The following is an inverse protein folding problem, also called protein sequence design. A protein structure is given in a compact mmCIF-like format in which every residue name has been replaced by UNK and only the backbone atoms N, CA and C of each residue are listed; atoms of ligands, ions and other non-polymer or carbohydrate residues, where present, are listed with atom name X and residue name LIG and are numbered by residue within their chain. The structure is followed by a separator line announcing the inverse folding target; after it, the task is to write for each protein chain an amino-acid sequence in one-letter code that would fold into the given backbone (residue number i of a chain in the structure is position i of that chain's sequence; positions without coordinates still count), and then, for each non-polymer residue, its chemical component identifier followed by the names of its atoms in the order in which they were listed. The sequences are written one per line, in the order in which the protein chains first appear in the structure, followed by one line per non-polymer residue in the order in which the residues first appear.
data_IF_490751899087
#
_entry.id   IF_490751899087
#
_cell.length_a   1.000
_cell.length_b   1.000
_cell.length_c   1.000
_cell.angle_alpha   90.00
_cell.angle_beta   90.00
_cell.angle_gamma   90.00
#
_symmetry.space_group_name_H-M   'P 1'
#
loop_
_entity.id
_entity.type
_entity.pdbx_description
1 polymer ?
#
# COMPACT_ATOMS: atom_id res chain seq x y z
N UNK A 1 -75.10 -35.51 -30.94
CA UNK A 1 -75.47 -33.81 -30.28
C UNK A 1 -74.48 -33.97 -29.80
N UNK A 2 -73.64 -32.49 -29.72
CA UNK A 2 -73.85 -31.10 -28.63
C UNK A 2 -72.83 -31.18 -28.31
N UNK A 3 -71.56 -30.40 -27.90
CA UNK A 3 -70.25 -30.66 -27.93
C UNK A 3 -70.36 -29.89 -26.20
N UNK A 4 -68.95 -30.21 -25.50
CA UNK A 4 -67.78 -29.30 -25.04
C UNK A 4 -67.31 -29.76 -23.92
N UNK A 5 -65.26 -29.45 -23.93
CA UNK A 5 -64.57 -30.05 -22.67
C UNK A 5 -64.10 -28.98 -21.94
N UNK A 6 -62.58 -29.31 -21.52
CA UNK A 6 -62.29 -29.98 -20.30
C UNK A 6 -61.52 -29.71 -19.05
N UNK A 7 -61.14 -30.87 -18.61
CA UNK A 7 -59.93 -31.46 -17.59
C UNK A 7 -60.34 -31.74 -16.19
N UNK A 8 -58.94 -32.14 -15.82
CA UNK A 8 -57.58 -33.50 -15.49
C UNK A 8 -57.16 -34.13 -14.75
N UNK A 9 -56.35 -34.82 -15.23
CA UNK A 9 -56.15 -36.17 -14.66
C UNK A 9 -54.85 -35.94 -13.87
N UNK A 10 -54.39 -36.88 -12.71
CA UNK A 10 -53.21 -36.88 -12.28
C UNK A 10 -52.77 -38.09 -12.29
N UNK A 11 -51.32 -39.09 -12.20
CA UNK A 11 -50.95 -40.20 -11.54
C UNK A 11 -49.29 -40.58 -12.05
N UNK A 12 -48.68 -41.34 -11.43
CA UNK A 12 -47.42 -41.21 -11.09
C UNK A 12 -46.38 -41.87 -11.66
N UNK A 13 -45.23 -41.61 -11.83
CA UNK A 13 -43.89 -42.56 -11.43
C UNK A 13 -42.62 -41.40 -11.77
N UNK A 14 -42.03 -40.84 -10.91
CA UNK A 14 -40.81 -40.11 -10.93
C UNK A 14 -39.70 -40.46 -9.85
N UNK A 15 -39.40 -41.15 -8.82
CA UNK A 15 -39.03 -41.20 -7.12
C UNK A 15 -37.53 -41.50 -7.46
N UNK A 16 -37.72 -43.17 -8.43
CA UNK A 16 -36.53 -43.85 -8.23
C UNK A 16 -35.15 -43.77 -9.36
N UNK A 17 -34.88 -42.57 -10.13
CA UNK A 17 -34.06 -42.10 -10.84
C UNK A 17 -33.13 -40.79 -10.51
N UNK A 18 -33.21 -40.36 -8.92
CA UNK A 18 -32.64 -39.28 -8.74
C UNK A 18 -31.75 -39.51 -7.94
N UNK A 19 -31.71 -40.60 -7.19
CA UNK A 19 -30.39 -41.02 -6.12
C UNK A 19 -29.02 -41.73 -6.26
N UNK A 20 -29.12 -42.19 -7.77
CA UNK A 20 -27.67 -42.36 -8.39
C UNK A 20 -26.84 -41.52 -8.91
N UNK A 21 -27.37 -40.17 -8.99
CA UNK A 21 -26.49 -39.61 -9.89
C UNK A 21 -25.92 -38.59 -9.32
N UNK A 22 -26.37 -38.30 -7.98
CA UNK A 22 -25.79 -36.87 -6.61
C UNK A 22 -24.69 -37.82 -6.02
N UNK A 23 -24.31 -39.32 -6.13
CA UNK A 23 -22.94 -39.63 -5.57
C UNK A 23 -21.76 -39.95 -6.57
N UNK A 24 -21.91 -40.19 -7.95
CA UNK A 24 -21.37 -39.76 -8.86
C UNK A 24 -20.63 -38.41 -9.11
N UNK A 25 -21.11 -37.30 -9.06
CA UNK A 25 -20.21 -36.43 -9.41
C UNK A 25 -19.74 -35.70 -8.37
N UNK A 26 -19.53 -35.90 -7.06
CA UNK A 26 -19.21 -35.81 -5.93
C UNK A 26 -17.60 -36.21 -5.53
N UNK A 27 -17.21 -37.39 -6.61
CA UNK A 27 -15.85 -38.15 -6.81
C UNK A 27 -14.50 -37.40 -7.60
N UNK A 28 -15.03 -35.81 -8.01
CA UNK A 28 -14.07 -35.64 -8.95
C UNK A 28 -13.65 -33.96 -8.32
N UNK A 29 -14.27 -33.63 -7.34
CA UNK A 29 -13.63 -32.53 -6.28
C UNK A 29 -12.58 -32.98 -5.47
N UNK A 30 -11.96 -32.18 -5.51
CA UNK A 30 -11.20 -32.52 -3.90
C UNK A 30 -12.00 -31.74 -2.75
N UNK A 31 -12.57 -32.85 -2.06
CA UNK A 31 -13.37 -32.98 -0.81
C UNK A 31 -13.49 -31.87 -0.57
N UNK A 32 -14.90 -31.07 -0.90
CA UNK A 32 -15.46 -30.32 -0.04
C UNK A 32 -15.85 -30.53 1.23
N UNK A 33 -15.30 -30.53 2.09
CA UNK A 33 -15.14 -30.81 3.52
C UNK A 33 -14.15 -30.29 4.21
N UNK A 34 -13.36 -28.94 3.81
CA UNK A 34 -12.40 -28.80 4.62
C UNK A 34 -12.97 -27.09 4.43
N UNK A 35 -13.68 -26.70 3.91
CA UNK A 35 -14.52 -24.91 4.50
C UNK A 35 -15.18 -25.00 5.82
N UNK A 36 -14.36 -24.94 6.47
CA UNK A 36 -14.51 -24.51 7.97
C UNK A 36 -15.28 -23.32 7.90
N UNK A 37 -16.14 -23.62 8.66
CA UNK A 37 -17.02 -21.74 8.56
C UNK A 37 -16.04 -20.71 9.38
N UNK A 38 -15.11 -20.34 8.90
CA UNK A 38 -14.49 -18.94 9.29
C UNK A 38 -13.93 -17.79 8.17
N UNK A 39 -14.79 -16.98 8.27
CA UNK A 39 -14.21 -15.64 7.71
C UNK A 39 -14.36 -15.16 6.39
N UNK A 40 -15.36 -14.15 6.17
CA UNK A 40 -15.36 -13.17 5.03
C UNK A 40 -15.57 -13.40 3.45
N UNK A 41 -16.82 -14.49 3.31
CA UNK A 41 -16.96 -14.07 1.77
C UNK A 41 -18.20 -12.77 1.84
N UNK A 42 -18.03 -12.09 0.53
CA UNK A 42 -18.66 -10.80 0.32
C UNK A 42 -20.17 -11.13 -0.09
N UNK A 43 -20.78 -10.01 1.10
CA UNK A 43 -22.40 -10.14 0.24
C UNK A 43 -22.59 -10.21 -1.05
N UNK A 44 -21.76 -9.74 -1.88
CA UNK A 44 -21.92 -9.34 -3.47
C UNK A 44 -21.60 -11.24 -3.99
N UNK A 45 -20.71 -11.70 -3.24
CA UNK A 45 -20.20 -13.04 -3.91
C UNK A 45 -21.52 -14.52 -3.25
N UNK A 46 -21.72 -13.88 -2.37
CA UNK A 46 -23.10 -14.90 -2.14
C UNK A 46 -24.39 -14.86 -2.50
N UNK A 47 -24.81 -13.61 -2.79
CA UNK A 47 -25.57 -12.83 -3.97
C UNK A 47 -25.61 -13.72 -5.05
N UNK A 48 -24.32 -13.64 -5.75
CA UNK A 48 -23.77 -14.51 -7.15
C UNK A 48 -23.61 -16.07 -6.87
N UNK A 49 -23.75 -16.35 -5.97
CA UNK A 49 -23.47 -18.25 -5.73
C UNK A 49 -24.64 -18.28 -5.42
N UNK A 50 -25.71 -17.77 -5.30
CA UNK A 50 -27.34 -17.71 -4.97
C UNK A 50 -27.90 -17.84 -6.74
N UNK A 51 -27.69 -16.60 -7.20
CA UNK A 51 -28.14 -16.73 -8.43
C UNK A 51 -27.53 -17.48 -9.41
N UNK A 52 -26.29 -18.35 -9.41
CA UNK A 52 -25.81 -19.15 -10.05
C UNK A 52 -26.98 -20.15 -9.40
N UNK A 53 -27.16 -21.19 -8.34
CA UNK A 53 -27.89 -21.79 -7.81
C UNK A 53 -29.38 -21.79 -8.31
N UNK A 54 -29.93 -20.64 -8.44
CA UNK A 54 -31.19 -20.17 -9.09
C UNK A 54 -31.48 -21.25 -10.28
N UNK A 55 -30.14 -20.49 -11.13
CA UNK A 55 -29.97 -20.30 -12.86
C UNK A 55 -29.79 -22.00 -12.69
N UNK A 56 -29.03 -22.94 -12.05
CA UNK A 56 -29.24 -24.14 -12.29
C UNK A 56 -30.31 -25.05 -12.09
N UNK A 57 -30.97 -24.48 -11.20
CA UNK A 57 -32.14 -25.00 -10.80
C UNK A 57 -33.15 -24.59 -11.79
N UNK A 58 -33.53 -23.66 -12.45
CA UNK A 58 -34.43 -23.32 -13.37
C UNK A 58 -34.88 -22.87 -15.07
N UNK A 59 -33.14 -23.03 -15.66
CA UNK A 59 -33.41 -23.33 -16.82
C UNK A 59 -32.77 -24.85 -17.72
N UNK A 60 -33.56 -25.80 -18.11
CA UNK A 60 -33.16 -26.58 -18.84
C UNK A 60 -32.14 -25.62 -19.77
N UNK A 61 -31.44 -26.11 -19.44
CA UNK A 61 -29.69 -25.96 -20.83
C UNK A 61 -29.54 -27.37 -21.34
N UNK A 62 -29.06 -27.82 -22.20
CA UNK A 62 -28.40 -29.09 -22.82
C UNK A 62 -27.08 -29.52 -22.43
N UNK A 63 -26.48 -30.58 -22.01
CA UNK A 63 -25.57 -31.25 -21.62
C UNK A 63 -24.70 -31.06 -21.48
N UNK A 64 -23.93 -31.74 -20.53
CA UNK A 64 -22.90 -31.47 -19.39
C UNK A 64 -21.77 -30.84 -20.24
N UNK A 65 -21.20 -30.83 -21.41
CA UNK A 65 -20.48 -30.43 -22.11
C UNK A 65 -20.31 -29.02 -22.21
N UNK A 66 -21.72 -28.48 -22.17
CA UNK A 66 -21.71 -26.66 -22.29
C UNK A 66 -21.50 -26.27 -20.53
N UNK A 67 -21.82 -27.07 -19.48
CA UNK A 67 -21.47 -26.97 -18.17
C UNK A 67 -20.16 -26.74 -17.92
N UNK A 68 -18.99 -27.85 -18.72
CA UNK A 68 -17.87 -27.76 -18.38
C UNK A 68 -17.06 -26.21 -18.81
N UNK A 69 -17.58 -26.38 -20.76
CA UNK A 69 -16.77 -24.91 -20.68
C UNK A 69 -17.81 -23.41 -20.28
N UNK A 70 -18.43 -23.74 -19.76
CA UNK A 70 -18.99 -22.43 -18.96
C UNK A 70 -18.54 -22.45 -17.49
N UNK A 71 -18.09 -23.36 -16.38
CA UNK A 71 -17.53 -23.21 -15.59
C UNK A 71 -16.00 -23.16 -15.56
N UNK A 72 -15.12 -23.45 -16.32
CA UNK A 72 -13.90 -23.16 -16.79
C UNK A 72 -14.02 -21.67 -16.88
N UNK A 73 -14.77 -20.84 -18.07
CA UNK A 73 -14.96 -19.64 -17.99
C UNK A 73 -15.24 -19.02 -17.30
N UNK A 74 -16.16 -19.34 -16.21
CA UNK A 74 -16.59 -19.09 -14.83
C UNK A 74 -15.40 -19.24 -13.82
N UNK A 75 -14.77 -20.14 -13.65
CA UNK A 75 -13.26 -20.11 -12.53
C UNK A 75 -12.53 -18.95 -13.52
N UNK A 76 -12.09 -19.30 -14.38
CA UNK A 76 -11.20 -18.12 -15.40
C UNK A 76 -11.67 -16.42 -15.24
N UNK A 77 -13.19 -16.53 -14.73
CA UNK A 77 -13.73 -15.25 -14.72
C UNK A 77 -13.82 -14.85 -13.16
N UNK A 78 -14.16 -15.95 -12.24
CA UNK A 78 -13.66 -15.48 -10.72
C UNK A 78 -12.10 -15.48 -9.95
N UNK A 79 -11.13 -16.31 -11.49
CA UNK A 79 -10.09 -16.12 -11.32
C UNK A 79 -10.12 -14.49 -12.32
N UNK A 80 -10.74 -13.70 -12.37
CA UNK A 80 -10.65 -12.37 -12.76
C UNK A 80 -10.25 -11.96 -10.79
N UNK A 81 -8.40 -12.05 -10.91
CA UNK A 81 -7.74 -12.41 -9.33
C UNK A 81 -8.49 -11.26 -8.58
N UNK A 82 -8.65 -12.07 -7.25
CA UNK A 82 -8.76 -11.26 -5.84
C UNK A 82 -7.80 -9.97 -6.09
N UNK A 83 -8.68 -8.66 -6.11
CA UNK A 83 -7.99 -7.65 -6.54
C UNK A 83 -6.69 -7.72 -5.13
N UNK A 84 -6.55 -8.26 -4.36
CA UNK A 84 -5.82 -8.65 -3.02
C UNK A 84 -5.67 -9.90 -2.79
N UNK A 85 -4.31 -10.08 -2.77
CA UNK A 85 -3.97 -11.69 -1.99
C UNK A 85 -2.48 -11.83 -0.83
N UNK A 86 -3.00 -12.29 -0.16
CA UNK A 86 -1.67 -12.42 1.43
C UNK A 86 -0.78 -13.36 0.66
N UNK A 87 0.26 -13.49 0.72
CA UNK A 87 0.98 -13.88 0.15
C UNK A 87 1.78 -14.92 1.46
N UNK A 88 2.74 -16.09 1.12
CA UNK A 88 3.50 -16.67 2.33
C UNK A 88 4.88 -16.34 2.76
N UNK A 89 5.42 -15.30 2.17
CA UNK A 89 6.04 -14.37 2.84
C UNK A 89 5.61 -13.08 3.78
N UNK A 90 5.36 -13.73 4.45
CA UNK A 90 4.36 -11.88 5.21
C UNK A 90 4.20 -10.70 4.08
N UNK A 91 3.69 -10.50 3.33
CA UNK A 91 3.44 -9.73 2.30
C UNK A 91 2.28 -9.46 1.57
N UNK A 92 1.85 -8.45 1.15
CA UNK A 92 0.38 -8.71 0.54
C UNK A 92 0.50 -7.65 -0.91
N UNK A 93 -0.21 -8.15 -1.71
CA UNK A 93 0.01 -7.82 -3.03
C UNK A 93 -1.12 -7.45 -3.83
N UNK A 94 -1.38 -6.13 -3.82
CA UNK A 94 -2.65 -5.67 -4.47
C UNK A 94 -2.45 -5.17 -6.01
N UNK A 95 -3.49 -5.70 -6.86
CA UNK A 95 -3.63 -5.78 -8.68
C UNK A 95 -4.67 -5.08 -8.92
N UNK A 96 -4.56 -4.15 -9.57
CA UNK A 96 -5.45 -2.88 -10.01
C UNK A 96 -6.43 -3.93 -11.49
N UNK A 97 -7.40 -3.59 -12.18
CA UNK A 97 -7.77 -4.21 -13.49
C UNK A 97 -7.00 -3.79 -14.41
N UNK A 98 -6.77 -2.27 -14.58
CA UNK A 98 -5.47 -2.17 -15.50
C UNK A 98 -4.54 -2.92 -15.78
N UNK A 99 -3.90 -3.70 -14.86
CA UNK A 99 -2.63 -4.25 -14.77
C UNK A 99 -1.33 -4.21 -14.04
N UNK A 100 -1.90 -2.73 -12.99
CA UNK A 100 -1.14 -2.10 -11.94
C UNK A 100 -1.12 -2.64 -10.74
N UNK A 101 -0.03 -2.63 -10.71
CA UNK A 101 0.17 -3.18 -8.98
C UNK A 101 0.98 -3.18 -7.92
N UNK A 102 1.05 -3.29 -6.46
CA UNK A 102 1.63 -3.27 -5.69
C UNK A 102 2.18 -4.75 -4.73
N UNK A 103 3.31 -3.96 -3.93
CA UNK A 103 3.05 -5.03 -2.85
C UNK A 103 3.59 -4.49 -1.70
N UNK A 104 3.49 -5.14 -0.18
CA UNK A 104 3.28 -4.42 1.12
C UNK A 104 3.76 -5.33 1.79
N UNK A 105 4.98 -5.22 2.52
CA UNK A 105 5.31 -6.41 3.50
C UNK A 105 4.54 -6.19 4.42
N UNK A 106 4.29 -7.06 5.56
CA UNK A 106 3.63 -6.66 7.07
C UNK A 106 4.66 -5.94 8.18
N UNK A 107 6.16 -6.04 7.83
CA UNK A 107 6.82 -5.68 8.25
C UNK A 107 7.22 -4.27 8.21
N UNK A 108 6.68 -3.48 8.74
CA UNK A 108 6.67 -2.10 9.04
C UNK A 108 5.72 -1.57 7.62
N UNK A 109 4.71 -2.48 7.41
CA UNK A 109 3.83 -2.24 6.65
C UNK A 109 4.28 -1.51 5.09
N UNK A 110 5.32 -1.96 5.09
CA UNK A 110 5.97 -0.99 4.18
C UNK A 110 5.81 -1.51 2.42
N UNK A 111 5.51 -0.75 1.96
CA UNK A 111 5.42 -0.86 0.56
C UNK A 111 6.65 -1.11 -0.31
N UNK A 112 7.14 -2.23 -1.05
CA UNK A 112 8.43 -2.54 -1.52
C UNK A 112 8.26 -2.52 -3.06
N UNK A 113 7.10 -2.14 -3.99
CA UNK A 113 7.16 -2.86 -5.18
C UNK A 113 5.64 -1.42 -5.45
N UNK A 114 6.35 -0.99 -6.46
CA UNK A 114 4.63 -0.21 -7.40
C UNK A 114 4.77 -0.49 -8.84
N UNK A 115 4.11 -1.32 -9.15
CA UNK A 115 4.02 -1.69 -10.87
C UNK A 115 3.23 -0.55 -11.76
N UNK A 116 3.31 0.10 -12.96
CA UNK A 116 2.08 0.98 -13.64
C UNK A 116 2.84 0.75 -14.89
N UNK A 117 2.42 0.23 -16.07
CA UNK A 117 2.16 -0.91 -17.04
C UNK A 117 3.79 -1.65 -17.48
N UNK A 118 3.37 -2.25 -16.39
CA UNK A 118 5.06 -3.36 -16.64
C UNK A 118 6.48 -2.66 -16.11
N UNK A 119 6.32 -0.82 -15.44
CA UNK A 119 7.40 -0.15 -15.42
C UNK A 119 7.23 -0.11 -13.41
N UNK A 120 8.32 -0.36 -12.63
CA UNK A 120 8.42 -0.18 -11.45
C UNK A 120 8.49 1.27 -11.12
N UNK A 121 8.54 2.02 -10.25
CA UNK A 121 7.90 3.32 -9.90
C UNK A 121 8.56 3.27 -8.64
N UNK A 122 8.75 2.17 -7.98
CA UNK A 122 9.73 1.97 -6.62
C UNK A 122 10.98 1.61 -6.36
N UNK A 123 12.23 2.47 -5.95
CA UNK A 123 13.59 1.54 -5.82
C UNK A 123 13.45 0.74 -4.80
N UNK A 124 13.69 -0.56 -4.79
CA UNK A 124 14.22 -1.20 -3.62
C UNK A 124 15.97 -2.00 -4.11
N UNK A 125 16.31 -1.87 -3.12
CA UNK A 125 17.77 -2.66 -2.80
C UNK A 125 17.73 -3.32 -3.25
N UNK A 126 18.44 -4.34 -3.54
CA UNK A 126 19.29 -6.03 -3.98
C UNK A 126 19.41 -6.30 -2.61
N UNK A 127 20.42 -6.02 -1.90
CA UNK A 127 20.55 -5.83 -0.40
C UNK A 127 19.72 -5.67 0.88
N UNK A 128 18.26 -5.35 0.42
CA UNK A 128 17.35 -4.93 1.11
C UNK A 128 16.82 -6.29 2.12
N UNK A 129 17.09 -5.93 3.83
CA UNK A 129 16.87 -7.29 4.34
C UNK A 129 14.69 -7.05 4.07
N UNK A 130 14.13 -7.97 3.79
CA UNK A 130 12.66 -8.30 3.76
C UNK A 130 12.06 -9.50 5.02
N UNK A 131 13.31 -9.29 5.46
CA UNK A 131 13.04 -10.99 6.40
C UNK A 131 12.39 -10.11 8.17
N UNK A 132 12.13 -8.89 8.19
CA UNK A 132 11.89 -8.16 9.28
C UNK A 132 13.09 -8.53 10.19
N UNK A 133 14.56 -8.17 9.95
CA UNK A 133 15.52 -8.34 10.99
C UNK A 133 16.00 -6.69 10.86
N UNK A 134 15.74 -5.65 10.54
CA UNK A 134 15.93 -4.29 10.14
C UNK A 134 14.65 -3.57 8.60
N UNK A 135 14.78 -2.65 9.02
CA UNK A 135 14.19 -1.56 8.13
C UNK A 135 14.63 -2.15 6.37
N UNK A 136 13.17 -2.30 5.89
CA UNK A 136 13.50 -2.25 4.80
C UNK A 136 14.60 -1.05 3.55
N UNK A 137 15.23 -1.34 2.76
CA UNK A 137 16.42 -0.16 2.13
C UNK A 137 15.85 -0.23 1.06
N UNK A 138 14.61 0.57 1.04
CA UNK A 138 13.65 0.60 -0.52
C UNK A 138 12.34 1.21 -0.12
N UNK A 139 11.55 1.16 -1.37
CA UNK A 139 10.28 1.08 -1.25
C UNK A 139 9.48 2.32 -0.55
N UNK A 140 8.75 2.27 0.72
CA UNK A 140 8.13 3.55 1.34
C UNK A 140 8.20 2.94 2.80
N UNK A 141 9.39 2.95 3.42
CA UNK A 141 9.21 2.83 4.82
C UNK A 141 8.39 4.26 5.02
N UNK A 142 7.97 3.49 6.52
CA UNK A 142 7.56 4.64 7.71
C UNK A 142 7.85 5.01 8.46
N UNK A 143 8.01 6.52 8.65
CA UNK A 143 8.75 7.12 9.89
C UNK A 143 7.85 7.43 10.47
N UNK A 144 7.99 6.88 11.66
CA UNK A 144 6.87 7.75 13.06
C UNK A 144 7.78 7.03 14.45
N UNK A 145 7.72 7.79 15.54
CA UNK A 145 6.89 8.96 15.91
C UNK A 145 7.83 9.99 16.09
N UNK A 146 9.30 9.85 15.22
CA UNK A 146 10.67 10.41 15.30
C UNK A 146 11.16 10.81 13.63
N UNK A 147 11.67 11.59 12.93
CA UNK A 147 12.38 12.00 11.95
C UNK A 147 13.95 11.93 12.50
N UNK A 148 14.56 11.28 11.88
CA UNK A 148 15.92 11.59 12.14
C UNK A 148 16.35 10.80 13.48
N UNK A 149 17.53 11.42 13.95
CA UNK A 149 17.62 10.27 15.50
C UNK A 149 17.48 11.84 16.21
N UNK A 150 16.24 12.25 16.77
CA UNK A 150 16.16 13.53 17.86
C UNK A 150 17.02 13.09 19.14
N UNK A 151 17.94 14.59 19.31
CA UNK A 151 18.69 14.50 20.68
C UNK A 151 18.25 15.45 21.91
N UNK A 152 16.75 15.38 22.03
CA UNK A 152 16.22 15.88 22.80
C UNK A 152 14.69 15.74 22.69
N UNK A 153 13.78 15.87 23.73
CA UNK A 153 12.44 15.76 23.54
C UNK A 153 11.72 14.11 23.80
N UNK A 154 10.61 13.85 23.88
CA UNK A 154 10.43 12.59 24.18
C UNK A 154 10.31 11.55 23.71
N UNK A 155 11.13 11.39 22.34
CA UNK A 155 11.30 10.42 21.03
C UNK A 155 12.88 10.64 21.54
N UNK A 156 13.69 10.76 22.34
CA UNK A 156 15.35 10.93 22.11
C UNK A 156 15.88 9.68 22.28
N UNK A 157 15.04 8.87 22.96
CA UNK A 157 15.81 7.68 23.32
C UNK A 157 15.87 6.76 22.33
N UNK A 158 14.37 6.90 20.81
CA UNK A 158 14.27 5.84 20.20
C UNK A 158 15.62 6.11 19.17
N UNK A 159 15.24 5.35 18.25
CA UNK A 159 16.27 4.65 16.98
C UNK A 159 16.16 5.87 15.59
N UNK A 160 17.07 6.45 14.81
CA UNK A 160 16.71 7.28 14.12
C UNK A 160 15.39 6.62 13.14
N UNK A 161 14.89 7.76 12.94
CA UNK A 161 13.52 7.05 12.20
C UNK A 161 12.20 6.36 13.11
N UNK A 162 12.60 6.15 14.50
CA UNK A 162 11.11 5.69 15.44
C UNK A 162 11.14 4.31 14.70
N UNK A 163 10.30 3.60 14.75
CA UNK A 163 10.10 2.20 15.20
C UNK A 163 8.93 1.82 14.01
N UNK A 164 7.97 2.68 13.67
CA UNK A 164 7.15 1.97 12.67
C UNK A 164 7.40 1.14 11.58
N UNK A 165 8.44 1.88 10.75
CA UNK A 165 9.29 0.78 9.72
C UNK A 165 9.78 -0.42 10.31
N UNK A 166 10.15 -0.60 11.62
CA UNK A 166 10.74 -1.94 12.40
C UNK A 166 9.93 -2.91 13.47
N UNK A 167 8.61 -2.75 13.06
CA UNK A 167 7.74 -3.23 13.78
C UNK A 167 6.66 -4.11 12.56
N UNK A 168 6.21 -5.15 13.01
CA UNK A 168 5.58 -5.67 12.33
C UNK A 168 3.78 -5.29 12.69
N UNK A 169 3.38 -5.06 11.44
CA UNK A 169 1.88 -4.52 11.17
C UNK A 169 0.66 -5.69 11.04
N UNK A 170 -0.70 -5.07 11.79
CA UNK A 170 -1.49 -6.07 11.47
C UNK A 170 -2.26 -5.80 10.32
N UNK A 171 -2.37 -6.78 9.42
CA UNK A 171 -3.32 -6.72 8.16
C UNK A 171 -4.67 -7.02 8.46
N UNK A 172 -5.50 -5.32 8.01
CA UNK A 172 -7.33 -5.39 8.94
C UNK A 172 -7.99 -5.65 7.78
N UNK A 173 -7.91 -5.79 6.52
CA UNK A 173 -8.61 -6.45 5.77
C UNK A 173 -8.66 -5.56 4.30
N UNK A 174 -9.94 -5.26 3.63
CA UNK A 174 -9.84 -4.66 2.33
C UNK A 174 -10.54 -3.51 2.49
N UNK A 175 -10.74 -3.00 2.11
CA UNK A 175 -11.26 -1.29 2.04
C UNK A 175 -11.88 -1.12 0.58
N UNK A 176 -12.90 -1.78 0.45
CA UNK A 176 -13.63 -1.41 -0.43
C UNK A 176 -15.17 -0.48 -0.80
N UNK A 177 -14.09 0.66 -0.83
CA UNK A 177 -15.33 2.34 -0.41
C UNK A 177 -15.35 2.52 -2.32
N UNK A 178 -14.63 2.09 -3.20
CA UNK A 178 -14.61 2.66 -4.21
C UNK A 178 -14.19 1.52 -5.61
N UNK A 179 -15.39 1.35 -6.21
CA UNK A 179 -14.69 0.16 -7.53
C UNK A 179 -13.26 0.46 -8.27
N UNK A 180 -13.18 1.72 -8.45
CA UNK A 180 -12.15 2.14 -9.22
C UNK A 180 -10.26 2.06 -8.27
N UNK A 181 -10.19 1.66 -7.21
CA UNK A 181 -8.94 1.84 -6.68
C UNK A 181 -9.40 -0.12 -5.79
N UNK A 182 -7.98 -0.53 -5.49
CA UNK A 182 -7.90 -1.40 -4.64
C UNK A 182 -7.54 -0.63 -3.20
N UNK A 183 -7.74 -1.31 -2.45
CA UNK A 183 -7.44 -0.46 -0.85
C UNK A 183 -7.44 -1.46 0.19
N UNK A 184 -5.89 -1.57 1.33
CA UNK A 184 -5.94 -2.11 2.18
C UNK A 184 -5.06 -1.81 3.65
N UNK A 185 -5.86 -2.27 4.53
CA UNK A 185 -5.42 -1.48 5.58
C UNK A 185 -4.08 -1.83 6.15
N UNK A 186 -3.60 -1.27 7.46
CA UNK A 186 -2.87 -2.07 8.46
C UNK A 186 -2.82 -1.49 9.55
N UNK A 187 -2.74 -2.14 10.53
CA UNK A 187 -3.06 -1.37 12.33
C UNK A 187 -1.22 -1.38 12.83
N UNK A 188 -1.29 -0.51 13.85
CA UNK A 188 0.39 -1.00 14.87
C UNK A 188 -0.52 -0.01 15.90
N UNK A 189 -0.75 -0.46 17.02
CA UNK A 189 -0.41 -0.33 18.50
C UNK A 189 0.62 -0.83 19.50
N UNK A 190 0.40 -0.29 20.55
CA UNK A 190 1.56 -0.78 21.23
C UNK A 190 1.77 -1.91 21.41
N UNK A 191 1.20 -3.09 21.84
CA UNK A 191 1.03 -4.44 21.52
C UNK A 191 1.99 -4.69 20.66
N UNK A 192 1.87 -3.80 19.53
CA UNK A 192 3.11 -4.78 18.33
C UNK A 192 4.17 -4.53 18.02
N UNK A 193 4.57 -3.54 19.54
CA UNK A 193 5.82 -2.71 18.96
C UNK A 193 7.12 -3.39 20.31
N UNK A 194 8.09 -3.67 20.04
CA UNK A 194 9.10 -4.38 20.94
C UNK A 194 9.06 -3.62 22.24
N UNK A 195 9.36 -4.07 23.41
CA UNK A 195 8.83 -3.48 24.53
C UNK A 195 10.36 -2.32 24.96
N UNK A 196 10.94 -2.47 24.37
CA UNK A 196 12.41 -1.71 24.35
C UNK A 196 11.88 -0.17 23.92
N UNK A 197 10.95 0.05 22.60
CA UNK A 197 10.36 1.03 21.95
C UNK A 197 9.57 1.28 23.21
N UNK A 198 8.92 0.46 23.49
CA UNK A 198 7.62 1.14 24.56
C UNK A 198 8.21 1.82 25.74
N UNK A 199 8.93 1.27 26.41
CA UNK A 199 9.65 2.11 27.37
C UNK A 199 10.48 3.44 27.06
N UNK A 200 10.90 3.24 25.52
CA UNK A 200 11.34 4.61 25.22
C UNK A 200 10.52 5.65 25.10
N UNK A 201 9.71 5.30 24.54
CA UNK A 201 8.36 6.41 24.61
C UNK A 201 6.50 5.77 24.79
N UNK A 202 6.82 5.80 26.01
CA UNK A 202 5.65 5.48 26.60
C UNK A 202 4.40 5.69 26.66
N UNK A 203 3.68 6.45 25.01
CA UNK A 203 2.24 6.84 24.75
C UNK A 203 1.79 5.80 23.91
N UNK A 204 0.44 5.47 24.87
CA UNK A 204 -0.38 5.04 23.88
C UNK A 204 -0.98 5.69 22.83
N UNK A 205 -1.33 5.06 21.53
CA UNK A 205 -1.48 4.90 19.97
C UNK A 205 -1.99 4.21 19.32
N UNK A 206 -2.81 4.80 18.25
CA UNK A 206 -3.26 3.66 17.27
C UNK A 206 -2.59 4.21 15.64
N UNK A 207 -2.20 3.26 15.17
CA UNK A 207 -1.71 4.02 13.59
C UNK A 207 -2.61 3.08 13.06
N UNK A 208 -3.70 3.41 12.21
CA UNK A 208 -4.01 3.09 10.42
C UNK A 208 -3.37 3.54 9.42
N UNK A 209 -2.94 2.50 8.83
CA UNK A 209 -2.28 3.27 7.60
C UNK A 209 -3.14 2.42 6.19
N UNK A 210 -3.42 2.78 5.26
CA UNK A 210 -4.15 2.58 4.26
C UNK A 210 -3.19 2.96 3.07
N UNK A 211 -2.86 1.75 1.80
CA UNK A 211 -2.57 1.74 0.37
C UNK A 211 -3.62 1.63 -0.13
N UNK A 212 -4.27 2.77 -0.86
CA UNK A 212 -5.16 2.70 -2.33
C UNK A 212 -4.52 2.57 -3.47
N UNK A 213 -4.20 1.11 -4.39
CA UNK A 213 -4.13 1.31 -5.80
C UNK A 213 -5.15 1.85 -6.78
N UNK A 214 -5.22 2.40 -7.66
CA UNK A 214 -5.76 3.17 -8.66
C UNK A 214 -4.76 3.10 -9.81
N UNK A 215 -4.95 2.93 -11.01
CA UNK A 215 -4.71 2.87 -12.61
C UNK A 215 -3.16 3.48 -12.68
N UNK A 216 -2.68 4.63 -12.35
CA UNK A 216 -1.74 5.26 -12.11
C UNK A 216 -1.46 5.90 -11.15
N UNK A 217 -1.43 5.50 -10.05
CA UNK A 217 -1.84 5.96 -8.44
C UNK A 217 -1.64 5.33 -7.81
N UNK A 218 -0.69 5.40 -6.46
CA UNK A 218 -0.47 4.74 -5.09
C UNK A 218 -0.87 6.16 -4.09
N UNK A 219 -2.29 5.91 -3.53
CA UNK A 219 -2.49 6.60 -2.24
C UNK A 219 -2.00 5.77 -1.08
N UNK A 220 -0.87 6.62 0.19
CA UNK A 220 -0.48 5.95 1.33
C UNK A 220 -1.19 6.45 2.02
N UNK A 221 -2.38 6.73 2.90
CA UNK A 221 -2.80 7.64 4.20
C UNK A 221 -2.50 6.82 5.51
N UNK A 222 -1.79 7.88 6.40
CA UNK A 222 -1.91 7.30 7.68
C UNK A 222 -2.75 8.27 8.42
N UNK A 223 -3.57 7.44 9.37
CA UNK A 223 -4.15 8.10 10.42
C UNK A 223 -3.67 7.89 11.51
N UNK A 224 -3.41 8.95 12.78
CA UNK A 224 -3.00 8.69 13.97
C UNK A 224 -4.05 8.79 14.90
N UNK A 225 -3.92 8.18 16.11
CA UNK A 225 -5.37 8.22 17.22
C UNK A 225 -4.57 8.63 18.07
N UNK A 226 -5.37 9.42 19.32
CA UNK A 226 -5.04 9.48 20.69
C UNK A 226 -6.27 8.91 21.30
N UNK A 227 -6.24 7.42 21.64
CA UNK A 227 -7.05 7.20 22.77
C UNK A 227 -7.78 8.18 23.47
N UNK A 228 -9.41 8.32 24.20
CA UNK A 228 -9.38 8.81 25.45
C UNK A 228 -8.97 8.47 26.89
N UNK A 229 -7.93 7.50 26.53
CA UNK A 229 -7.94 7.16 28.21
C UNK A 229 -5.91 7.60 28.11
N UNK A 230 -4.97 8.21 26.50
CA UNK A 230 -3.63 8.63 27.01
C UNK A 230 -3.58 9.90 27.16
N UNK A 231 -2.02 10.17 27.32
CA UNK A 231 -1.64 11.58 27.56
C UNK A 231 -1.29 11.62 26.22
N UNK A 232 -0.92 13.35 26.23
CA UNK A 232 -0.71 14.01 24.86
C UNK A 232 0.80 13.80 24.82
N UNK A 233 0.84 13.56 23.24
CA UNK A 233 1.72 13.32 22.40
C UNK A 233 2.66 14.31 21.59
N UNK A 234 3.73 14.00 21.66
CA UNK A 234 4.34 14.65 20.74
C UNK A 234 4.67 14.11 19.52
N UNK A 235 4.56 13.92 18.17
CA UNK A 235 5.19 12.81 17.02
C UNK A 235 5.85 13.65 15.12
N UNK A 236 6.04 13.47 15.03
CA UNK A 236 6.68 13.10 13.59
C UNK A 236 6.25 12.21 12.77
N UNK A 237 5.80 12.52 11.93
CA UNK A 237 5.21 11.30 10.68
C UNK A 237 6.19 12.14 9.02
N UNK A 238 6.40 10.63 8.71
CA UNK A 238 7.09 10.74 6.98
C UNK A 238 6.75 10.05 6.40
N UNK A 239 6.65 9.61 4.83
CA UNK A 239 6.93 8.54 4.08
C UNK A 239 7.69 8.79 3.17
N UNK A 240 8.73 7.48 3.58
CA UNK A 240 10.26 7.77 3.23
C UNK A 240 10.49 7.48 1.48
N UNK A 241 9.37 7.84 0.75
CA UNK A 241 9.27 7.26 -0.96
C UNK A 241 10.27 7.47 -1.73
N UNK A 242 10.95 6.18 -1.67
CA UNK A 242 12.23 6.07 -2.60
C UNK A 242 12.47 5.19 -4.51
N UNK A 243 11.59 6.60 -4.94
CA UNK A 243 10.98 6.68 -5.99
C UNK A 243 12.81 6.08 -7.34
N UNK A 244 11.96 4.93 -8.01
CA UNK A 244 12.70 4.37 -8.99
C UNK A 244 12.75 5.62 -10.59
N UNK A 245 14.38 5.55 -10.91
CA UNK A 245 14.57 6.42 -11.48
C UNK A 245 16.03 5.78 -12.62
N UNK A 246 16.03 6.09 -14.13
CA UNK A 246 16.98 5.52 -14.90
C UNK A 246 18.52 6.28 -14.33
N UNK A 247 18.60 7.59 -14.60
CA UNK A 247 20.29 7.49 -13.73
C UNK A 247 19.67 9.23 -13.22
N UNK A 248 20.16 9.47 -11.76
CA UNK A 248 19.59 10.57 -10.81
C UNK A 248 20.28 11.69 -11.40
N UNK A 249 21.65 11.77 -12.34
CA UNK A 249 22.00 12.77 -13.00
C UNK A 249 21.57 13.57 -14.12
N UNK A 250 20.17 13.04 -14.58
CA UNK A 250 19.27 13.53 -15.42
C UNK A 250 18.25 13.40 -15.02
N UNK A 251 17.97 13.68 -13.18
CA UNK A 251 16.65 13.82 -12.42
C UNK A 251 16.84 15.36 -12.03
N UNK A 252 15.62 15.63 -12.23
CA UNK A 252 15.52 16.93 -11.77
C UNK A 252 13.96 16.76 -10.66
N UNK A 253 14.10 18.01 -10.04
CA UNK A 253 12.75 17.98 -9.05
C UNK A 253 12.30 19.35 -8.92
N UNK A 254 10.40 19.48 -9.39
CA UNK A 254 10.23 20.80 -9.28
C UNK A 254 9.03 20.48 -8.25
N UNK A 255 8.00 22.32 -8.03
CA UNK A 255 7.48 22.17 -6.70
C UNK A 255 7.73 22.61 -5.61
N UNK A 256 9.43 23.24 -5.54
CA UNK A 256 10.22 23.43 -4.47
C UNK A 256 10.84 24.85 -4.64
N UNK A 257 10.70 25.59 -5.66
CA UNK A 257 10.66 27.08 -5.90
C UNK A 257 10.91 28.12 -4.65
N UNK A 258 12.26 29.35 -4.59
CA UNK A 258 11.39 29.49 -3.40
C UNK A 258 11.49 29.39 -1.64
N UNK A 259 11.65 28.41 -1.99
CA UNK A 259 11.20 27.75 -0.42
C UNK A 259 12.71 26.95 0.13
N UNK A 260 12.46 28.03 1.87
CA UNK A 260 13.71 27.69 2.42
C UNK A 260 13.64 26.31 2.95
N UNK A 261 15.08 25.55 2.96
CA UNK A 261 15.28 23.76 3.23
C UNK A 261 16.79 23.82 4.30
N UNK A 262 16.45 22.75 4.78
CA UNK A 262 18.14 22.96 5.90
C UNK A 262 18.39 21.74 5.29
N UNK A 263 20.18 21.89 5.06
CA UNK A 263 20.80 21.26 4.47
C UNK A 263 21.77 20.06 4.99
N UNK A 264 21.58 18.96 5.26
CA UNK A 264 22.24 18.10 6.59
C UNK A 264 23.70 17.72 5.72
N UNK A 265 23.89 18.04 4.50
CA UNK A 265 25.42 17.45 4.15
C UNK A 265 26.04 19.02 4.39
N UNK A 266 25.58 20.09 4.33
CA UNK A 266 26.16 20.96 5.15
C UNK A 266 26.22 21.85 6.45
N UNK A 267 25.28 20.54 7.38
CA UNK A 267 25.54 20.68 8.79
C UNK A 267 24.52 21.51 8.88
N UNK A 268 23.27 21.43 8.38
CA UNK A 268 21.62 21.58 8.91
C UNK A 268 21.34 23.37 8.34
N UNK A 269 22.56 24.19 7.83
CA UNK A 269 22.16 25.29 6.92
C UNK A 269 21.30 25.68 6.77
N UNK A 270 20.55 26.57 6.83
CA UNK A 270 19.17 27.28 6.11
C UNK A 270 19.50 27.72 4.88
N UNK A 271 19.01 27.53 3.96
CA UNK A 271 19.53 28.13 2.36
C UNK A 271 18.16 28.17 1.94
N UNK A 272 17.92 29.12 0.76
CA UNK A 272 16.77 29.27 0.00
C UNK A 272 16.47 28.85 -1.15
N UNK A 273 15.86 28.04 -1.60
CA UNK A 273 15.74 27.24 -3.31
C UNK A 273 15.54 28.65 -4.41
N UNK A 274 16.63 28.78 -5.11
CA UNK A 274 16.47 29.87 -6.35
C UNK A 274 15.16 30.11 -6.90
N UNK A 275 15.16 31.51 -7.24
CA UNK A 275 14.08 31.76 -7.88
C UNK A 275 13.56 31.73 -9.06
N UNK A 276 14.28 31.98 -10.14
CA UNK A 276 14.66 31.84 -11.46
C UNK A 276 13.71 30.73 -12.11
N UNK A 277 13.05 31.44 -13.45
CA UNK A 277 12.26 30.84 -14.84
C UNK A 277 12.51 29.10 -14.71
N UNK A 278 13.72 28.46 -14.40
CA UNK A 278 14.40 27.23 -14.20
C UNK A 278 14.14 26.60 -12.54
N UNK A 279 13.77 27.07 -12.12
CA UNK A 279 13.74 26.44 -10.40
C UNK A 279 13.64 24.93 -10.08
N UNK A 280 13.88 24.25 -10.74
CA UNK A 280 14.49 22.64 -10.62
C UNK A 280 15.70 22.70 -9.33
N UNK A 281 15.42 21.39 -8.73
CA UNK A 281 16.53 21.11 -8.18
C UNK A 281 17.30 20.08 -9.21
N UNK A 282 18.66 20.48 -9.75
CA UNK A 282 19.65 19.49 -10.05
C UNK A 282 19.84 18.43 -8.92
N UNK A 283 19.97 16.92 -9.51
CA UNK A 283 20.91 16.28 -8.40
C UNK A 283 22.18 15.85 -8.81
N UNK A 284 23.23 16.87 -8.50
CA UNK A 284 24.98 16.51 -9.04
C UNK A 284 25.45 15.92 -7.65
N UNK A 285 24.75 16.38 -6.34
CA UNK A 285 26.04 15.39 -5.69
C UNK A 285 24.83 14.94 -4.69
N UNK A 286 25.83 14.66 -3.26
CA UNK A 286 24.81 14.01 -2.25
C UNK A 286 23.95 15.08 -1.67
N UNK A 287 22.83 14.56 -1.64
CA UNK A 287 21.48 15.33 -0.97
C UNK A 287 21.20 15.07 -0.36
N UNK A 288 20.12 16.16 0.94
CA UNK A 288 19.73 15.55 2.03
C UNK A 288 19.43 16.96 2.43
N UNK A 289 18.03 17.47 2.14
CA UNK A 289 17.44 18.66 2.26
C UNK A 289 16.13 18.63 2.82
N UNK A 290 15.84 19.02 3.69
CA UNK A 290 14.26 19.10 4.47
C UNK A 290 13.87 20.87 3.97
N UNK A 291 12.86 20.82 2.99
CA UNK A 291 12.20 21.72 2.52
C UNK A 291 10.92 21.51 3.20
N UNK A 292 10.77 23.07 3.98
CA UNK A 292 9.85 23.45 4.97
C UNK A 292 8.72 24.08 4.61
N UNK A 293 8.00 23.61 4.71
CA UNK A 293 6.29 23.64 4.51
C UNK A 293 6.39 24.74 2.63
N UNK A 294 6.40 24.29 1.41
CA UNK A 294 6.63 24.19 0.68
C UNK A 294 5.16 25.23 -0.07
N UNK A 295 4.62 25.78 -0.74
CA UNK A 295 3.57 26.29 -0.79
C UNK A 295 2.82 25.83 -1.39
N UNK A 296 2.99 24.91 -2.79
CA UNK A 296 2.29 23.79 -3.47
C UNK A 296 2.53 22.69 -2.68
N UNK A 297 1.26 21.53 -3.28
CA UNK A 297 0.82 20.91 -2.40
C UNK A 297 1.07 19.49 -3.79
N UNK A 298 2.08 19.81 -4.20
CA UNK A 298 3.18 19.12 -5.30
C UNK A 298 3.89 19.39 -5.64
N UNK A 299 5.12 17.62 -5.75
CA UNK A 299 6.58 17.41 -6.38
C UNK A 299 6.75 17.07 -6.87
N UNK A 300 7.00 17.04 -8.26
CA UNK A 300 7.59 16.41 -9.38
C UNK A 300 8.95 15.86 -9.64
N UNK A 301 8.97 14.69 -10.17
CA UNK A 301 10.48 14.16 -10.51
C UNK A 301 10.44 14.21 -12.31
N UNK A 302 11.28 14.78 -12.34
CA UNK A 302 11.70 14.58 -14.05
C UNK A 302 12.81 13.82 -14.83
N UNK A 303 13.08 13.11 -15.75
CA UNK A 303 14.05 12.44 -16.37
C UNK A 303 13.87 13.08 -17.42
N UNK A 304 15.43 14.07 -17.46
CA UNK A 304 15.20 14.44 -18.85
C UNK A 304 14.37 15.38 -19.40
N UNK A 305 13.83 16.82 -18.20
CA UNK A 305 13.22 17.57 -19.04
C UNK A 305 11.32 16.74 -18.82
N UNK A 306 10.92 15.28 -18.68
CA UNK A 306 9.69 14.60 -18.83
C UNK A 306 9.73 14.28 -17.23
N UNK A 307 9.04 15.16 -16.83
CA UNK A 307 7.80 14.04 -15.33
C UNK A 307 7.26 13.19 -15.48
N UNK A 308 8.52 12.28 -14.81
CA UNK A 308 7.86 10.64 -14.12
C UNK A 308 7.11 10.47 -13.32
N UNK A 309 7.19 11.21 -12.20
CA UNK A 309 6.07 10.59 -10.85
C UNK A 309 5.86 11.87 -10.33
N UNK A 310 4.89 12.27 -10.00
CA UNK A 310 4.30 13.37 -9.09
C UNK A 310 3.90 12.69 -7.91
N UNK A 311 4.43 13.35 -6.74
CA UNK A 311 4.51 13.13 -5.27
C UNK A 311 3.58 14.32 -4.45
N UNK A 312 2.13 13.99 -4.92
CA UNK A 312 1.20 15.18 -4.24
C UNK A 312 0.87 14.56 -2.27
N UNK A 313 0.78 15.66 -1.92
CA UNK A 313 0.71 16.29 -0.07
C UNK A 313 -0.61 16.32 0.34
N UNK A 314 -1.10 15.39 1.37
CA UNK A 314 -2.34 16.33 2.20
C UNK A 314 -1.80 16.57 3.60
N UNK A 315 -2.22 17.63 4.73
CA UNK A 315 -1.51 17.35 5.88
C UNK A 315 -0.29 17.08 5.90
N UNK A 316 0.71 17.07 5.20
CA UNK A 316 1.79 16.84 5.25
C UNK A 316 2.77 18.18 4.98
N UNK A 317 3.14 19.42 5.52
CA UNK A 317 3.53 20.48 5.56
C UNK A 317 4.90 20.13 4.46
N UNK A 318 5.83 19.07 4.89
CA UNK A 318 7.67 18.82 4.82
C UNK A 318 7.57 18.09 3.47
N UNK A 319 8.81 18.53 2.66
CA UNK A 319 9.47 17.75 2.15
C UNK A 319 10.98 17.36 2.25
N UNK A 320 11.07 16.05 1.97
CA UNK A 320 12.92 15.71 2.17
C UNK A 320 13.46 15.38 0.64
N UNK A 321 14.60 15.60 0.15
CA UNK A 321 14.75 15.10 -1.25
C UNK A 321 16.17 15.05 -0.49
N UNK A 322 16.05 13.13 -0.95
CA UNK A 322 17.53 12.43 -0.57
C UNK A 322 18.42 11.51 -1.61
N UNK A 323 19.14 11.62 -1.83
CA UNK A 323 20.49 11.00 -2.18
C UNK A 323 21.71 10.57 -2.05
N UNK A 324 21.81 9.56 -1.54
CA UNK A 324 23.63 9.46 -0.71
C UNK A 324 24.72 9.26 -1.74
N UNK A 325 24.18 9.27 -3.07
CA UNK A 325 25.59 9.32 -3.96
C UNK A 325 26.39 8.56 -3.97
N UNK A 326 27.61 8.66 -4.41
CA UNK A 326 28.74 7.55 -4.60
C UNK A 326 29.45 6.73 -3.13
N UNK A 327 29.56 7.92 -2.18
CA UNK A 327 30.20 7.41 -0.75
C UNK A 327 29.39 6.76 0.06
N UNK A 328 28.05 7.63 0.44
CA UNK A 328 27.64 7.17 1.47
C UNK A 328 26.85 6.03 1.37
N UNK A 329 26.58 5.20 0.57
CA UNK A 329 26.21 4.04 0.55
C UNK A 329 27.47 2.89 0.70
N UNK A 330 28.43 3.45 0.60
CA UNK A 330 29.89 2.16 1.06
C UNK A 330 29.59 1.91 2.66
N UNK A 331 28.89 2.23 3.30
CA UNK A 331 28.68 2.34 4.46
C UNK A 331 27.49 1.64 5.11
N UNK A 332 26.74 1.55 3.89
CA UNK A 332 25.27 0.84 3.85
C UNK A 332 25.19 -0.69 3.54
N UNK A 333 25.30 -1.24 4.43
CA UNK A 333 25.64 -3.21 4.25
C UNK A 333 24.30 -3.20 3.63
N UNK A 334 23.05 -2.43 3.39
CA UNK A 334 21.77 -2.75 2.89
C UNK A 334 21.39 -2.59 1.64
N UNK A 335 22.76 -1.49 1.01
CA UNK A 335 22.44 -0.88 0.16
C UNK A 335 23.38 -1.89 -1.22
N UNK A 336 22.55 -1.56 -1.85
CA UNK A 336 22.48 -2.50 -3.41
C UNK A 336 22.50 -2.36 -4.51
N UNK A 337 22.52 -2.56 -5.99
CA UNK A 337 24.07 -2.59 -5.98
C UNK A 337 24.98 -1.53 -5.83
N UNK A 338 26.45 -1.00 -5.83
CA UNK A 338 27.23 -0.51 -5.37
C UNK A 338 26.63 0.86 -5.67
N UNK A 339 26.32 1.15 -7.39
CA UNK A 339 25.75 2.06 -8.14
C UNK A 339 24.33 2.10 -8.18
N UNK A 340 23.45 1.67 -6.94
CA UNK A 340 22.20 1.45 -6.85
C UNK A 340 21.94 3.46 -6.71
N UNK A 341 22.57 3.76 -5.94
CA UNK A 341 22.35 5.62 -5.89
C UNK A 341 22.06 6.01 -6.99
N UNK A 342 22.36 5.97 -8.37
CA UNK A 342 22.10 6.38 -9.73
C UNK A 342 20.64 5.53 -9.53
N UNK A 343 20.03 5.09 -9.63
CA UNK A 343 18.47 4.49 -9.65
C UNK A 343 17.18 5.09 -8.87
N UNK A 344 18.15 5.90 -7.88
CA UNK A 344 17.01 6.21 -6.90
C UNK A 344 17.02 8.10 -6.95
N UNK A 345 15.94 7.86 -6.43
CA UNK A 345 16.26 9.49 -5.64
C UNK A 345 14.57 9.36 -4.74
N UNK A 346 15.07 9.60 -3.40
CA UNK A 346 13.93 9.89 -2.27
C UNK A 346 13.23 11.46 -2.34
N UNK A 347 11.88 11.30 -2.77
CA UNK A 347 11.06 12.85 -2.17
C UNK A 347 10.46 12.32 -1.26
N UNK A 348 10.00 12.67 -0.08
CA UNK A 348 9.22 12.11 0.83
C UNK A 348 8.72 13.05 1.74
N UNK A 349 7.13 13.02 1.25
CA UNK A 349 6.02 13.49 2.01
C UNK A 349 5.70 13.49 3.34
N UNK A 350 6.19 14.55 3.80
CA UNK A 350 6.46 14.27 5.77
C UNK A 350 5.94 15.59 6.43
N UNK A 351 5.62 15.52 7.80
CA UNK A 351 5.40 16.85 8.85
C UNK A 351 6.21 16.59 9.98
N UNK A 352 7.58 16.96 9.57
CA UNK A 352 9.35 16.80 10.33
C UNK A 352 9.52 18.03 10.92
N UNK A 353 9.61 18.95 10.05
CA UNK A 353 9.91 20.28 10.76
C UNK A 353 9.88 20.62 11.78
N UNK A 354 9.03 20.07 12.77
CA UNK A 354 8.29 20.79 13.99
C UNK A 354 7.75 19.40 14.49
N UNK A 355 7.28 19.43 15.76
CA UNK A 355 6.95 18.33 16.61
C UNK A 355 4.95 18.86 16.04
N UNK A 356 4.17 17.85 15.68
CA UNK A 356 2.93 17.76 15.75
C UNK A 356 2.47 17.61 17.05
N UNK A 357 1.20 18.30 18.31
CA UNK A 357 1.09 17.76 19.40
C UNK A 357 -0.61 16.94 18.76
N UNK A 358 -0.59 15.85 19.18
CA UNK A 358 -2.05 14.79 19.50
C UNK A 358 -2.52 14.95 20.82
N UNK A 359 -3.97 15.75 20.87
CA UNK A 359 -4.17 15.79 22.47
C UNK A 359 -5.36 14.16 22.71
N UNK A 360 -4.87 14.12 23.88
CA UNK A 360 -6.05 12.80 24.41
C UNK A 360 -7.34 12.94 23.68
N UNK A 361 -7.82 11.99 23.09
CA UNK A 361 -8.99 11.98 22.34
C UNK A 361 -9.03 12.12 20.72
N UNK A 362 -7.94 12.88 20.35
CA UNK A 362 -7.79 13.68 18.91
C UNK A 362 -7.37 12.81 17.90
N UNK A 363 -7.31 12.68 16.68
CA UNK A 363 -7.03 12.02 15.85
C UNK A 363 -6.30 13.06 14.55
N UNK A 364 -5.22 12.70 14.30
CA UNK A 364 -4.62 13.15 12.73
C UNK A 364 -4.67 12.61 11.51
N UNK A 365 -4.68 12.72 10.45
CA UNK A 365 -4.70 12.20 9.22
C UNK A 365 -3.76 12.67 8.34
N UNK A 366 -3.11 12.21 7.58
CA UNK A 366 -2.06 13.11 5.91
C UNK A 366 -2.10 11.77 5.26
N UNK A 367 -1.47 12.33 4.21
CA UNK A 367 -1.61 11.63 2.92
C UNK A 367 0.03 11.73 1.92
N UNK A 368 0.10 10.67 1.54
CA UNK A 368 0.32 10.84 -0.05
C UNK A 368 -0.31 10.42 -1.20
N UNK A 369 0.04 10.29 -2.38
CA UNK A 369 -0.28 10.06 -3.74
C UNK A 369 0.84 10.41 -4.49
N UNK A 370 1.32 8.98 -4.96
CA UNK A 370 2.24 9.24 -6.05
C UNK A 370 1.53 8.36 -7.27
N UNK A 371 1.96 9.75 -8.46
CA UNK A 371 0.86 9.59 -9.17
C UNK A 371 2.32 9.45 -10.59
N UNK A 372 2.22 8.01 -11.45
CA UNK A 372 2.97 7.89 -12.46
C UNK A 372 2.43 8.52 -13.78
N UNK A 373 3.76 9.70 -14.16
CA UNK A 373 3.39 9.99 -15.21
C UNK A 373 4.08 9.43 -16.55
N UNK A 374 3.34 9.96 -17.39
CA UNK A 374 3.43 9.05 -19.01
C UNK A 374 4.04 9.79 -20.12
#
# INVERSE_FOLDING_TARGET
MGNYSPKTSSSPNERYVLGQTLELTLRLAPTATELQENEFVNPSTWLYIKLLEWELRHRHLPTATCIRGRALSVQQSIAQAMPFKQNNDDSVTLTHPSGSSAKVLLYGATVISWEVEGKERLFLSSKAKLDGTKAVRGGIPLVFPVFGKATEGPAAALPQHGFARTSTWELLGIKNDNDDVVAVQFGLEVENIDLEAQKQWPYKFGLIYTVELGKDTLKNTMEIRNDADAEDFDFQILFHSYLAVGDVSDVEVKGLEKVDYRDKTQGGKVLTQAAESEARLDITSETDRLYVAPSGTSTTVLEKDQAVVEVQRQNLKDVVVWNPWEKAPQNMGDFGPEDGWKRMICVEAGSVAEWHKLKKGDSWTGSQVLKALL
#
